data_IF_130036875294
#
_entry.id   IF_130036875294
#
_cell.length_a   1.000
_cell.length_b   1.000
_cell.length_c   1.000
_cell.angle_alpha   90.00
_cell.angle_beta   90.00
_cell.angle_gamma   90.00
#
_symmetry.space_group_name_H-M   'P 1'
#
loop_
_entity.id
_entity.type
_entity.pdbx_description
1 polymer ?
#
# COMPACT_ATOMS: atom_id res chain seq x y z
N UNK A 1 -21.79 -11.69 12.03
CA UNK A 1 -20.32 -11.36 11.24
C UNK A 1 -20.41 -12.68 10.71
N UNK A 2 -20.68 -12.73 9.17
CA UNK A 2 -20.12 -14.23 8.26
C UNK A 2 -18.70 -14.63 8.46
N UNK A 3 -18.25 -15.24 7.54
CA UNK A 3 -17.01 -15.19 6.93
C UNK A 3 -16.96 -14.40 5.69
N UNK A 4 -17.93 -13.98 4.79
CA UNK A 4 -17.96 -13.24 3.51
C UNK A 4 -18.10 -11.97 4.25
N UNK A 5 -18.70 -11.54 5.31
CA UNK A 5 -18.79 -10.37 5.67
C UNK A 5 -17.12 -9.42 6.31
N UNK A 6 -16.15 -10.73 7.09
CA UNK A 6 -14.92 -10.39 7.23
C UNK A 6 -14.25 -10.38 5.96
N UNK A 7 -14.08 -10.91 4.65
CA UNK A 7 -13.86 -10.77 3.75
C UNK A 7 -13.58 -9.83 2.76
N UNK A 8 -15.13 -9.13 2.48
CA UNK A 8 -15.07 -7.96 2.45
C UNK A 8 -14.54 -6.94 2.65
N UNK A 9 -14.95 -6.84 4.54
CA UNK A 9 -13.94 -5.94 5.15
C UNK A 9 -12.83 -5.84 5.41
N UNK A 10 -11.73 -7.28 5.24
CA UNK A 10 -10.21 -7.12 5.16
C UNK A 10 -9.71 -6.24 3.25
N UNK A 11 -10.74 -6.61 3.04
CA UNK A 11 -10.45 -6.07 1.08
C UNK A 11 -11.05 -4.56 0.94
N UNK A 12 -11.13 -4.13 1.82
CA UNK A 12 -12.19 -2.94 2.01
C UNK A 12 -11.04 -2.15 2.60
N UNK A 13 -10.27 -2.91 3.75
CA UNK A 13 -9.07 -1.90 4.69
C UNK A 13 -7.74 -2.19 3.92
N UNK A 14 -7.46 -3.03 3.15
CA UNK A 14 -6.67 -3.07 2.36
C UNK A 14 -6.56 -2.84 1.17
N UNK A 15 -7.52 -1.91 0.34
CA UNK A 15 -7.89 -1.49 -0.58
C UNK A 15 -7.38 0.51 -0.13
N UNK A 16 -7.86 0.55 1.04
CA UNK A 16 -7.85 1.49 1.57
C UNK A 16 -6.91 2.49 1.91
N UNK A 17 -5.68 1.11 2.43
CA UNK A 17 -4.32 1.24 2.88
C UNK A 17 -3.53 1.49 2.08
N UNK A 18 -3.69 1.15 1.15
CA UNK A 18 -3.06 0.85 -0.58
C UNK A 18 -3.16 2.25 -1.21
N UNK A 19 -4.41 3.26 -1.24
CA UNK A 19 -4.59 4.17 -1.93
C UNK A 19 -4.25 4.99 -0.88
N UNK A 20 -3.68 4.98 0.39
CA UNK A 20 -2.68 5.74 1.77
C UNK A 20 -1.70 5.54 1.47
N UNK A 21 -1.22 4.50 1.15
CA UNK A 21 0.64 4.64 0.69
C UNK A 21 0.42 5.31 -0.91
N UNK A 22 -0.07 5.36 -1.53
CA UNK A 22 -0.04 5.82 -3.11
C UNK A 22 -0.34 7.27 -3.14
N UNK A 23 -1.10 7.82 -2.13
CA UNK A 23 -1.07 9.26 -1.87
C UNK A 23 0.67 9.73 -1.27
N UNK A 24 0.52 8.68 0.40
CA UNK A 24 1.71 8.95 0.70
C UNK A 24 3.10 9.22 -0.27
N UNK A 25 3.33 8.20 -1.24
CA UNK A 25 4.25 8.39 -2.33
C UNK A 25 4.33 9.50 -3.25
N UNK A 26 2.73 9.78 -4.23
CA UNK A 26 2.94 11.19 -4.64
C UNK A 26 2.87 12.35 -3.77
N UNK A 27 2.85 12.71 -2.44
CA UNK A 27 3.31 13.58 -1.88
C UNK A 27 4.35 13.72 -1.42
N UNK A 28 5.52 12.57 -1.17
CA UNK A 28 6.85 12.61 -1.51
C UNK A 28 7.48 13.04 -2.42
N UNK A 29 7.21 12.88 -3.60
CA UNK A 29 6.88 13.41 -4.91
C UNK A 29 7.59 14.81 -4.95
N UNK A 30 6.14 15.70 -4.57
CA UNK A 30 5.97 16.80 -4.45
C UNK A 30 6.82 17.75 -3.66
N UNK A 31 7.47 16.95 -2.19
CA UNK A 31 8.16 17.27 -1.40
C UNK A 31 9.74 17.78 -1.83
N UNK A 32 10.11 16.22 -2.58
CA UNK A 32 11.30 16.48 -3.44
C UNK A 32 11.82 17.69 -4.24
N UNK A 33 10.39 18.01 -4.53
CA UNK A 33 10.67 18.58 -6.13
C UNK A 33 10.75 20.67 -5.12
N UNK A 34 9.78 20.93 -3.89
CA UNK A 34 9.95 21.90 -3.10
C UNK A 34 11.12 21.83 -2.05
N UNK A 35 11.13 21.29 -1.04
CA UNK A 35 12.54 21.13 -0.50
C UNK A 35 13.70 19.63 -0.70
N UNK A 36 15.06 20.04 -0.85
CA UNK A 36 16.68 19.51 -1.37
C UNK A 36 16.33 18.89 0.31
N UNK A 37 15.45 17.93 0.27
CA UNK A 37 15.72 16.53 1.42
C UNK A 37 17.20 16.10 0.58
N UNK A 38 17.64 15.33 1.61
CA UNK A 38 18.63 14.30 0.98
C UNK A 38 17.96 13.48 0.47
N UNK A 39 18.36 13.38 -0.92
CA UNK A 39 17.97 12.91 -1.95
C UNK A 39 17.64 11.27 -1.89
N UNK A 40 18.58 10.58 -0.68
CA UNK A 40 18.96 9.48 -0.33
C UNK A 40 17.83 8.50 1.17
N UNK A 41 17.35 9.90 1.19
CA UNK A 41 16.27 9.80 2.61
C UNK A 41 15.20 9.86 1.59
N UNK A 42 14.82 10.77 1.18
CA UNK A 42 13.48 10.73 -0.27
C UNK A 42 13.53 9.41 -0.99
N UNK A 43 14.71 8.79 -1.49
CA UNK A 43 14.75 7.88 -2.59
C UNK A 43 14.08 6.51 -1.36
N UNK A 44 14.88 6.26 0.08
CA UNK A 44 14.43 5.19 0.87
C UNK A 44 13.13 4.85 1.11
N UNK A 45 12.67 6.47 1.71
CA UNK A 45 11.32 6.02 2.20
C UNK A 45 10.17 6.18 1.18
N UNK A 46 10.66 6.55 -0.24
CA UNK A 46 9.75 6.10 -1.15
C UNK A 46 9.96 4.33 -1.52
N UNK A 47 11.08 3.81 -1.97
CA UNK A 47 11.07 2.46 -1.91
C UNK A 47 10.18 1.94 -0.71
N UNK A 48 10.39 2.23 0.47
CA UNK A 48 9.62 1.58 1.77
C UNK A 48 8.31 1.38 1.72
N UNK A 49 7.89 2.72 1.17
CA UNK A 49 6.36 2.79 1.27
C UNK A 49 5.81 1.77 -0.24
N UNK A 50 6.69 1.73 -0.99
CA UNK A 50 6.27 0.95 -2.36
C UNK A 50 6.32 -0.36 -2.57
N UNK A 51 7.47 -0.88 -1.19
CA UNK A 51 7.50 -2.24 -0.91
C UNK A 51 6.07 -2.86 0.18
N UNK A 52 5.79 -1.61 0.66
CA UNK A 52 4.65 -2.41 1.26
C UNK A 52 3.22 -1.93 0.71
N UNK A 53 2.89 -1.47 -0.20
CA UNK A 53 2.35 -0.79 -1.37
C UNK A 53 2.30 -2.71 -1.69
N UNK A 54 3.34 -3.28 -2.46
CA UNK A 54 3.27 -4.65 -3.19
C UNK A 54 2.70 -5.81 -2.84
N UNK A 55 4.13 -5.58 -1.31
CA UNK A 55 2.77 -6.39 -0.35
C UNK A 55 1.96 -6.96 0.03
N UNK A 56 0.95 -5.75 0.50
CA UNK A 56 -0.87 -5.82 0.67
C UNK A 56 -1.01 -6.27 -0.94
N UNK A 57 -0.73 -5.91 -1.77
CA UNK A 57 -1.44 -6.64 -3.07
C UNK A 57 -1.02 -7.66 -3.02
N UNK A 58 0.19 -8.58 -3.30
CA UNK A 58 0.52 -9.86 -2.97
C UNK A 58 -0.07 -10.55 -2.00
N UNK A 59 0.07 -10.22 -0.51
CA UNK A 59 -0.98 -10.92 0.32
C UNK A 59 -2.68 -10.85 0.47
N UNK A 60 -3.08 -10.13 -0.61
CA UNK A 60 -4.69 -10.07 -0.96
C UNK A 60 -4.69 -11.09 -2.14
N UNK A 61 -4.33 -10.57 -2.76
CA UNK A 61 -3.79 -11.72 -4.29
C UNK A 61 -4.24 -13.40 -3.89
N UNK A 62 -2.94 -13.26 -3.08
CA UNK A 62 -3.30 -14.71 -2.67
C UNK A 62 -4.37 -15.39 -1.56
N UNK A 63 -4.85 -14.30 -0.74
CA UNK A 63 -6.24 -14.82 0.07
C UNK A 63 -7.42 -15.14 -1.07
N UNK A 64 -7.08 -14.52 -2.12
CA UNK A 64 -8.29 -14.84 -3.25
C UNK A 64 -8.67 -16.17 -3.96
N UNK A 65 -7.27 -16.41 -4.27
CA UNK A 65 -6.61 -17.61 -4.75
C UNK A 65 -7.11 -19.18 -3.75
N UNK A 66 -6.62 -19.01 -2.42
CA UNK A 66 -6.73 -19.76 -1.46
C UNK A 66 -8.74 -20.16 -1.54
N UNK A 67 -9.23 -18.91 -1.24
CA UNK A 67 -10.55 -19.35 -1.26
C UNK A 67 -11.26 -19.71 -2.17
N UNK A 68 -11.12 -20.19 -3.86
CA UNK A 68 -11.05 -21.25 -4.52
C UNK A 68 -11.19 -22.68 -4.83
N UNK A 69 -10.21 -23.21 -3.74
CA UNK A 69 -9.94 -24.47 -3.59
C UNK A 69 -11.30 -25.74 -2.95
#
# INVERSE_FOLDING_TARGET
>A
MTGIERKEAAQLLAKDAQDHIKNAIESMDHVRIVHSCSEQYAMSATRTLQRAFDQIGVAFDLETQDSQS
#
